data_IF_779760111413
#
_entry.id   IF_779760111413
#
_cell.length_a   1.000
_cell.length_b   1.000
_cell.length_c   1.000
_cell.angle_alpha   90.00
_cell.angle_beta   90.00
_cell.angle_gamma   90.00
#
_symmetry.space_group_name_H-M   'P 1'
#
loop_
_entity.id
_entity.type
_entity.pdbx_description
1 polymer ?
#
# COMPACT_ATOMS: atom_id res chain seq x y z
N UNK A 1 -4.56 -25.04 -34.12
CA UNK A 1 -4.51 -24.23 -33.13
C UNK A 1 -2.81 -25.02 -32.82
N UNK A 2 -1.96 -24.56 -32.43
CA UNK A 2 -1.21 -25.32 -31.74
C UNK A 2 -0.70 -25.31 -30.16
N UNK A 3 -0.12 -26.22 -29.99
CA UNK A 3 0.86 -26.21 -28.95
C UNK A 3 1.71 -25.65 -28.94
N UNK A 4 2.34 -24.56 -28.13
CA UNK A 4 3.18 -23.42 -28.52
C UNK A 4 4.58 -24.15 -27.10
N UNK A 5 5.31 -24.69 -27.25
CA UNK A 5 6.46 -25.49 -26.36
C UNK A 5 7.30 -24.14 -26.22
N UNK A 6 7.85 -23.89 -24.55
CA UNK A 6 8.67 -22.64 -24.15
C UNK A 6 9.51 -23.22 -24.11
N UNK A 7 10.74 -22.44 -24.40
CA UNK A 7 12.48 -22.85 -23.74
C UNK A 7 12.43 -24.05 -23.96
N UNK A 8 13.67 -24.55 -23.47
CA UNK A 8 13.68 -26.50 -23.67
C UNK A 8 13.09 -27.36 -22.87
N UNK A 9 12.61 -26.48 -21.59
CA UNK A 9 11.43 -27.96 -21.16
C UNK A 9 10.46 -28.39 -21.51
N UNK A 10 10.07 -28.81 -20.83
CA UNK A 10 8.28 -29.97 -21.63
C UNK A 10 7.19 -28.65 -21.24
N UNK A 11 7.39 -27.32 -21.25
CA UNK A 11 6.54 -26.24 -20.68
C UNK A 11 5.40 -26.15 -21.91
N UNK A 12 3.90 -26.17 -21.48
CA UNK A 12 3.20 -25.48 -23.68
C UNK A 12 2.45 -24.79 -23.29
N UNK A 13 1.92 -24.17 -23.98
CA UNK A 13 0.98 -22.50 -23.90
C UNK A 13 0.11 -22.92 -25.20
N UNK A 14 -1.03 -23.09 -25.06
CA UNK A 14 -2.26 -22.49 -25.90
C UNK A 14 -3.31 -22.28 -25.31
N UNK A 15 -3.93 -22.05 -26.85
CA UNK A 15 -5.81 -21.69 -26.26
C UNK A 15 -6.63 -22.87 -26.41
N UNK A 16 -7.54 -22.79 -25.50
CA UNK A 16 -8.86 -23.86 -25.61
C UNK A 16 -8.77 -24.87 -26.33
N UNK A 17 -8.99 -24.64 -27.53
CA UNK A 17 -8.99 -25.70 -28.57
C UNK A 17 -8.31 -27.09 -28.97
N UNK A 18 -6.99 -26.28 -28.43
CA UNK A 18 -6.20 -27.39 -28.14
C UNK A 18 -6.22 -28.66 -27.52
N UNK A 19 -7.27 -28.50 -26.09
CA UNK A 19 -7.18 -29.35 -25.56
C UNK A 19 -8.39 -31.14 -26.22
N UNK A 20 -9.11 -30.44 -27.38
CA UNK A 20 -9.10 -31.61 -28.44
C UNK A 20 -8.45 -32.42 -29.52
N UNK A 21 -7.37 -31.76 -29.25
CA UNK A 21 -6.16 -32.74 -29.91
C UNK A 21 -5.05 -34.01 -29.04
N UNK A 22 -5.72 -34.68 -28.70
CA UNK A 22 -5.38 -35.65 -27.70
C UNK A 22 -3.79 -36.31 -28.29
N UNK A 23 -4.06 -36.58 -29.57
CA UNK A 23 -2.91 -37.15 -30.28
C UNK A 23 -1.41 -35.95 -29.99
N UNK A 24 -1.98 -34.96 -29.79
CA UNK A 24 -0.74 -33.51 -29.81
C UNK A 24 -0.62 -33.38 -27.92
N UNK A 25 -1.75 -33.58 -27.40
CA UNK A 25 -1.43 -34.02 -26.02
C UNK A 25 -0.07 -35.15 -25.37
N UNK A 26 -0.89 -36.37 -26.30
CA UNK A 26 0.24 -37.39 -26.35
C UNK A 26 1.55 -37.19 -26.18
N UNK A 27 1.94 -36.46 -27.73
CA UNK A 27 3.14 -36.60 -28.60
C UNK A 27 4.00 -35.97 -27.60
N UNK A 28 3.02 -34.68 -26.90
CA UNK A 28 4.13 -33.45 -26.00
C UNK A 28 3.96 -34.40 -24.56
N UNK A 29 4.06 -35.75 -24.34
CA UNK A 29 3.46 -36.15 -22.96
C UNK A 29 3.05 -35.62 -22.08
N UNK A 30 1.98 -34.56 -22.14
CA UNK A 30 1.23 -33.81 -21.13
C UNK A 30 0.63 -34.83 -20.24
N UNK A 31 0.90 -34.41 -18.63
CA UNK A 31 0.47 -35.21 -17.76
C UNK A 31 -0.35 -33.91 -16.44
N UNK A 32 -0.03 -32.48 -17.24
CA UNK A 32 -0.56 -31.82 -16.18
C UNK A 32 -1.27 -30.48 -16.86
N UNK A 33 -2.03 -30.49 -16.81
CA UNK A 33 -2.70 -28.94 -17.22
C UNK A 33 -3.57 -28.00 -16.37
N UNK A 34 -2.84 -26.89 -16.45
CA UNK A 34 -3.51 -25.41 -15.73
C UNK A 34 -4.34 -25.19 -16.95
N UNK A 35 -6.01 -24.81 -16.61
CA UNK A 35 -6.58 -24.16 -16.78
C UNK A 35 -6.88 -23.00 -16.16
N UNK A 36 -6.47 -21.54 -16.99
CA UNK A 36 -6.92 -20.44 -16.35
C UNK A 36 -7.85 -19.80 -17.13
N UNK A 37 -8.84 -20.16 -16.84
CA UNK A 37 -10.85 -20.00 -17.19
C UNK A 37 -11.43 -20.13 -16.39
N UNK A 38 -13.01 -19.62 -15.90
CA UNK A 38 -14.15 -20.56 -15.45
C UNK A 38 -14.48 -21.29 -16.63
N UNK A 39 -14.17 -22.79 -16.18
CA UNK A 39 -14.75 -23.86 -16.93
C UNK A 39 -15.71 -24.55 -16.31
N UNK A 40 -17.03 -24.94 -16.86
CA UNK A 40 -17.66 -26.36 -16.45
C UNK A 40 -17.14 -27.24 -17.02
N UNK A 41 -16.00 -27.96 -16.91
CA UNK A 41 -15.33 -29.10 -17.43
C UNK A 41 -16.29 -30.64 -17.61
N UNK A 42 -15.89 -31.00 -18.47
CA UNK A 42 -16.50 -31.92 -19.07
C UNK A 42 -15.21 -32.99 -18.05
N UNK A 43 -15.60 -33.66 -16.70
CA UNK A 43 -14.64 -34.50 -16.20
C UNK A 43 -13.86 -35.72 -17.01
N UNK A 44 -14.46 -36.06 -18.20
CA UNK A 44 -13.73 -37.10 -18.73
C UNK A 44 -12.75 -36.36 -19.94
N UNK A 45 -12.84 -35.08 -20.17
CA UNK A 45 -11.64 -34.49 -20.55
C UNK A 45 -10.52 -34.62 -19.77
N UNK A 46 -10.26 -34.52 -18.70
CA UNK A 46 -9.30 -34.52 -17.64
C UNK A 46 -8.98 -35.67 -16.72
N UNK A 47 -9.95 -36.91 -16.78
CA UNK A 47 -9.55 -37.78 -16.80
C UNK A 47 -8.02 -38.31 -16.58
N UNK A 48 -7.16 -38.29 -17.96
CA UNK A 48 -5.55 -38.60 -17.81
C UNK A 48 -5.13 -37.82 -17.02
N UNK A 49 -5.07 -36.89 -16.95
CA UNK A 49 -4.75 -35.58 -16.02
C UNK A 49 -4.58 -34.82 -15.02
N UNK A 50 -3.14 -34.93 -14.36
CA UNK A 50 -3.64 -33.80 -12.74
C UNK A 50 -3.79 -32.36 -13.29
N UNK A 51 -4.87 -32.15 -13.11
CA UNK A 51 -5.84 -30.85 -13.41
C UNK A 51 -5.63 -29.76 -12.55
N UNK A 52 -5.43 -28.34 -12.80
CA UNK A 52 -5.83 -27.22 -11.49
C UNK A 52 -6.50 -26.61 -12.81
N UNK A 53 -7.12 -25.98 -12.10
CA UNK A 53 -8.38 -24.82 -12.63
C UNK A 53 -8.66 -23.70 -11.88
N UNK A 54 -7.71 -22.49 -12.73
CA UNK A 54 -7.74 -21.50 -12.07
C UNK A 54 -9.25 -20.25 -12.20
N UNK A 55 -10.76 -19.85 -11.60
CA UNK A 55 -11.63 -19.34 -12.56
C UNK A 55 -11.51 -18.15 -12.61
N UNK A 56 -10.33 -17.49 -13.37
CA UNK A 56 -10.22 -15.91 -13.75
C UNK A 56 -10.63 -15.44 -15.29
N UNK A 57 -11.57 -14.74 -15.00
CA UNK A 57 -11.98 -13.61 -16.25
C UNK A 57 -10.71 -13.01 -16.89
N UNK A 58 -10.74 -13.01 -18.23
CA UNK A 58 -9.72 -11.72 -18.90
C UNK A 58 -9.79 -10.86 -19.15
N UNK A 59 -10.39 -9.96 -17.70
CA UNK A 59 -10.16 -8.50 -17.52
C UNK A 59 -9.04 -7.83 -16.40
N UNK A 60 -8.97 -6.55 -16.62
CA UNK A 60 -7.87 -5.80 -15.89
C UNK A 60 -8.11 -5.81 -14.11
N UNK A 61 -9.43 -6.14 -13.82
CA UNK A 61 -9.46 -6.13 -12.65
C UNK A 61 -9.48 -7.25 -11.99
N UNK A 62 -9.37 -8.53 -12.46
CA UNK A 62 -9.26 -9.81 -11.77
C UNK A 62 -7.82 -9.64 -11.14
N UNK A 63 -7.76 -10.72 -10.15
CA UNK A 63 -6.42 -11.26 -8.98
C UNK A 63 -6.23 -12.36 -9.80
N UNK A 64 -5.47 -12.29 -10.47
CA UNK A 64 -4.09 -13.31 -10.77
C UNK A 64 -3.06 -13.81 -10.10
N UNK A 65 -2.64 -12.62 -9.38
CA UNK A 65 -1.38 -12.32 -8.99
C UNK A 65 -1.35 -13.45 -7.49
N UNK A 66 -2.56 -13.84 -6.70
CA UNK A 66 -2.91 -14.60 -5.94
C UNK A 66 -2.58 -16.15 -5.86
N UNK A 67 -3.47 -16.36 -6.82
CA UNK A 67 -2.85 -17.59 -7.66
C UNK A 67 -0.89 -17.75 -8.23
N UNK A 68 -0.16 -17.40 -8.34
CA UNK A 68 0.94 -17.71 -8.74
C UNK A 68 1.52 -18.65 -7.91
N UNK A 69 1.59 -18.61 -6.46
CA UNK A 69 2.21 -19.76 -5.96
C UNK A 69 1.54 -21.01 -6.36
N UNK A 70 0.50 -21.27 -6.14
CA UNK A 70 -0.26 -22.34 -6.10
C UNK A 70 -0.06 -22.70 -7.89
N UNK A 71 0.16 -22.18 -9.20
CA UNK A 71 0.14 -22.50 -10.10
C UNK A 71 2.10 -22.90 -10.40
N UNK A 72 2.65 -21.94 -10.33
CA UNK A 72 4.02 -22.46 -9.73
C UNK A 72 4.14 -23.26 -9.23
N UNK A 73 3.87 -23.70 -8.18
CA UNK A 73 4.17 -25.56 -7.60
C UNK A 73 3.55 -26.46 -8.56
N UNK A 74 2.23 -26.70 -9.17
CA UNK A 74 1.63 -27.44 -9.82
C UNK A 74 2.83 -27.17 -11.37
N UNK A 75 2.90 -26.58 -12.08
CA UNK A 75 3.63 -26.40 -12.65
C UNK A 75 5.52 -27.06 -12.73
N UNK A 76 5.83 -26.64 -11.23
CA UNK A 76 7.15 -27.59 -11.14
C UNK A 76 7.01 -29.15 -10.85
N UNK A 77 5.80 -29.51 -10.30
CA UNK A 77 5.25 -30.47 -9.96
C UNK A 77 5.75 -31.41 -11.02
N UNK A 78 4.40 -31.14 -11.60
CA UNK A 78 4.27 -31.38 -13.68
C UNK A 78 5.65 -32.36 -14.09
N UNK A 79 6.61 -30.75 -14.34
CA UNK A 79 8.05 -30.94 -14.80
C UNK A 79 8.80 -31.84 -14.14
N UNK A 80 9.24 -31.94 -12.58
CA UNK A 80 10.16 -32.44 -12.26
C UNK A 80 9.70 -34.02 -12.33
N UNK A 81 8.57 -34.35 -12.40
CA UNK A 81 8.03 -35.73 -12.77
C UNK A 81 8.54 -36.00 -14.12
N UNK A 82 9.46 -34.85 -14.81
CA UNK A 82 9.35 -35.81 -16.21
C UNK A 82 8.40 -35.45 -17.21
N UNK A 83 6.96 -35.01 -16.57
CA UNK A 83 5.80 -34.79 -17.70
C UNK A 83 5.97 -33.50 -18.66
N UNK A 84 4.87 -33.29 -19.34
CA UNK A 84 4.95 -32.31 -20.07
C UNK A 84 3.55 -31.70 -19.45
N UNK A 85 4.00 -30.36 -18.85
CA UNK A 85 2.60 -29.15 -18.31
C UNK A 85 2.04 -28.39 -19.46
N UNK A 86 0.59 -28.49 -19.58
CA UNK A 86 0.44 -27.34 -20.64
C UNK A 86 -0.65 -26.56 -19.51
N UNK A 87 -0.45 -25.15 -19.85
CA UNK A 87 -0.99 -23.94 -19.15
C UNK A 87 -1.90 -23.34 -20.82
N UNK A 88 -3.29 -23.44 -20.29
CA UNK A 88 -4.33 -22.44 -21.39
C UNK A 88 -5.46 -21.56 -20.64
N UNK A 89 -5.36 -21.22 -21.91
CA UNK A 89 -6.87 -20.08 -21.22
C UNK A 89 -7.70 -20.21 -22.63
N UNK A 90 -8.83 -19.26 -22.99
CA UNK A 90 -9.55 -19.32 -23.92
C UNK A 90 -8.74 -19.21 -25.41
N UNK A 91 -7.83 -18.40 -25.60
CA UNK A 91 -7.04 -18.20 -26.66
C UNK A 91 -5.60 -18.27 -26.78
N UNK A 92 -5.39 -18.51 -25.19
CA UNK A 92 -3.72 -18.57 -25.05
C UNK A 92 -3.33 -17.35 -25.52
N UNK A 93 -3.60 -16.15 -25.00
CA UNK A 93 -2.98 -14.82 -25.56
C UNK A 93 -2.51 -14.29 -24.01
N UNK A 94 -3.70 -13.48 -23.34
CA UNK A 94 -3.36 -13.24 -21.65
C UNK A 94 -3.55 -13.83 -20.44
N UNK A 95 -4.54 -14.39 -19.81
CA UNK A 95 -4.14 -15.34 -18.57
C UNK A 95 -3.61 -16.23 -18.97
N UNK A 96 -3.22 -17.23 -19.57
CA UNK A 96 -2.54 -18.52 -19.50
C UNK A 96 -1.09 -18.10 -20.02
N UNK A 97 -0.80 -17.29 -20.68
CA UNK A 97 0.45 -15.97 -20.50
C UNK A 97 1.01 -15.78 -19.65
N UNK A 98 0.39 -14.91 -18.90
CA UNK A 98 0.47 -14.24 -17.20
C UNK A 98 0.86 -15.40 -16.27
N UNK A 99 0.52 -16.61 -15.94
CA UNK A 99 0.72 -17.86 -15.04
C UNK A 99 1.84 -18.22 -15.93
N UNK A 100 2.44 -18.51 -17.00
CA UNK A 100 3.63 -19.10 -18.12
C UNK A 100 4.85 -18.11 -17.67
N UNK A 101 4.27 -16.64 -17.58
CA UNK A 101 5.19 -15.49 -17.58
C UNK A 101 5.91 -15.80 -15.81
N UNK A 102 4.85 -15.92 -14.97
CA UNK A 102 5.03 -15.76 -13.98
C UNK A 102 6.08 -17.07 -13.20
N UNK A 103 5.52 -18.26 -13.54
CA UNK A 103 6.38 -19.10 -13.36
C UNK A 103 7.98 -18.93 -14.05
N UNK A 104 8.57 -18.43 -14.72
CA UNK A 104 9.56 -18.27 -15.43
C UNK A 104 10.16 -17.05 -14.93
N UNK A 105 9.34 -16.25 -14.49
CA UNK A 105 10.26 -15.33 -13.39
C UNK A 105 10.35 -15.94 -11.98
N UNK A 106 9.19 -16.48 -11.42
CA UNK A 106 9.55 -17.09 -10.37
C UNK A 106 10.78 -18.38 -10.55
N UNK A 107 11.30 -19.04 -11.25
CA UNK A 107 12.14 -20.24 -11.26
C UNK A 107 13.70 -19.66 -11.52
N UNK A 108 13.55 -18.03 -12.33
CA UNK A 108 14.95 -17.47 -12.60
C UNK A 108 14.68 -15.83 -11.72
N UNK A 109 14.79 -16.41 -10.45
CA UNK A 109 14.42 -14.81 -9.78
C UNK A 109 15.31 -14.46 -10.04
N UNK A 110 15.10 -12.48 -10.13
CA UNK A 110 16.23 -11.78 -10.41
C UNK A 110 17.03 -11.56 -11.75
N UNK A 111 17.10 -12.86 -12.45
CA UNK A 111 17.46 -12.92 -13.74
C UNK A 111 16.47 -12.50 -14.66
N UNK A 112 15.45 -12.77 -14.52
CA UNK A 112 14.26 -12.69 -15.80
C UNK A 112 13.37 -11.42 -15.55
N UNK A 113 13.13 -10.56 -16.23
CA UNK A 113 12.51 -9.26 -15.89
C UNK A 113 10.84 -9.99 -16.28
N UNK A 114 9.16 -9.41 -16.00
CA UNK A 114 8.24 -9.79 -16.85
C UNK A 114 8.56 -9.83 -18.28
N UNK A 115 8.86 -8.53 -18.58
CA UNK A 115 9.05 -8.07 -20.26
C UNK A 115 9.64 -9.61 -21.11
N UNK A 116 11.26 -9.43 -19.74
CA UNK A 116 12.26 -10.53 -20.56
C UNK A 116 11.30 -12.29 -20.76
N UNK A 117 10.40 -12.48 -19.82
CA UNK A 117 9.76 -13.59 -19.92
C UNK A 117 8.66 -13.76 -21.14
N UNK A 118 7.98 -12.80 -21.37
CA UNK A 118 6.81 -12.07 -22.57
C UNK A 118 7.83 -12.46 -23.66
N UNK A 119 8.91 -11.74 -23.59
CA UNK A 119 9.77 -12.03 -24.89
C UNK A 119 10.48 -13.45 -25.20
N UNK A 120 10.39 -14.26 -24.56
CA UNK A 120 10.88 -15.77 -24.32
C UNK A 120 9.53 -16.41 -25.22
N UNK A 121 8.02 -15.95 -24.37
CA UNK A 121 7.35 -16.41 -25.00
C UNK A 121 6.95 -16.45 -26.17
N UNK A 122 6.78 -15.14 -26.36
CA UNK A 122 6.66 -14.45 -28.08
C UNK A 122 7.47 -15.28 -29.29
N UNK A 123 8.71 -16.21 -28.71
CA UNK A 123 9.11 -16.80 -29.63
C UNK A 123 8.95 -17.85 -30.16
N UNK A 124 8.07 -18.33 -29.45
CA UNK A 124 6.89 -19.66 -29.95
C UNK A 124 5.17 -19.22 -29.85
N UNK A 125 5.19 -18.38 -29.65
CA UNK A 125 3.68 -18.02 -30.06
C UNK A 125 3.44 -16.08 -29.35
N UNK A 126 3.80 -15.28 -30.63
CA UNK A 126 3.68 -14.12 -30.95
C UNK A 126 3.00 -13.12 -30.53
N UNK A 127 1.55 -14.10 -30.61
CA UNK A 127 0.09 -13.30 -29.64
C UNK A 127 -0.10 -13.41 -28.92
N UNK A 128 0.96 -13.29 -27.99
CA UNK A 128 0.75 -13.70 -26.36
C UNK A 128 0.78 -12.17 -26.40
N UNK A 129 0.22 -11.67 -25.02
CA UNK A 129 0.06 -9.80 -24.50
C UNK A 129 -1.21 -9.78 -23.60
N UNK A 130 -0.34 -10.53 -22.25
CA UNK A 130 -1.29 -10.13 -21.44
C UNK A 130 -2.26 -8.95 -21.20
N UNK A 131 -3.52 -8.55 -20.82
CA UNK A 131 -4.10 -7.37 -20.25
C UNK A 131 -3.21 -6.14 -19.50
N UNK A 132 -3.28 -5.10 -19.43
CA UNK A 132 -2.79 -4.23 -18.60
C UNK A 132 -2.57 -4.29 -17.11
N UNK A 133 -3.94 -4.70 -16.47
CA UNK A 133 -4.02 -5.25 -15.14
C UNK A 133 -2.83 -6.74 -14.48
N UNK A 134 -3.26 -7.37 -15.73
CA UNK A 134 -2.35 -8.72 -15.51
C UNK A 134 -0.93 -7.86 -15.75
N UNK A 135 -0.47 -7.61 -16.39
CA UNK A 135 1.16 -6.87 -17.04
C UNK A 135 1.49 -6.18 -15.28
N UNK A 136 0.95 -5.38 -14.99
CA UNK A 136 0.88 -4.88 -13.22
C UNK A 136 1.19 -5.65 -12.22
N UNK A 137 0.40 -7.04 -12.12
CA UNK A 137 0.07 -7.77 -11.67
C UNK A 137 1.96 -8.55 -11.30
N UNK A 138 2.01 -8.84 -12.27
CA UNK A 138 3.38 -9.41 -13.00
C UNK A 138 4.40 -8.89 -12.52
N UNK A 139 4.63 -7.28 -12.89
CA UNK A 139 5.48 -6.18 -12.37
C UNK A 139 5.55 -6.34 -10.60
N UNK A 140 4.26 -5.98 -9.90
CA UNK A 140 4.12 -6.49 -8.65
C UNK A 140 4.86 -7.89 -7.90
N UNK A 141 4.27 -9.19 -8.60
CA UNK A 141 5.10 -9.88 -8.28
C UNK A 141 6.57 -10.13 -8.23
N UNK A 142 7.22 -9.59 -9.48
CA UNK A 142 9.18 -9.21 -9.40
C UNK A 142 9.40 -8.57 -8.69
N UNK A 143 8.84 -7.60 -8.75
CA UNK A 143 9.32 -6.51 -7.34
C UNK A 143 8.97 -6.75 -5.86
N UNK A 144 7.69 -7.99 -5.43
CA UNK A 144 8.13 -8.45 -4.25
C UNK A 144 9.10 -9.81 -3.98
N UNK A 145 9.99 -9.97 -5.08
CA UNK A 145 10.86 -11.26 -5.16
C UNK A 145 10.74 -12.57 -5.78
N UNK A 146 9.20 -12.29 -6.21
CA UNK A 146 8.26 -13.61 -6.48
C UNK A 146 8.27 -15.00 -5.46
N UNK A 147 7.72 -14.27 -4.25
CA UNK A 147 7.22 -15.25 -2.77
C UNK A 147 6.25 -16.09 -3.04
N UNK A 148 6.32 -17.24 -2.66
CA UNK A 148 5.92 -18.26 -2.31
C UNK A 148 4.54 -18.33 -1.64
N UNK A 149 3.84 -16.99 -0.57
CA UNK A 149 2.83 -16.09 0.37
C UNK A 149 3.15 -15.18 -0.45
N UNK A 150 2.30 -14.82 -1.21
CA UNK A 150 1.49 -13.73 -2.08
C UNK A 150 0.85 -12.97 -0.93
N UNK A 151 -0.63 -13.89 -0.49
CA UNK A 151 -1.35 -12.86 0.40
C UNK A 151 -0.82 -12.63 1.27
N UNK A 152 -0.05 -12.56 2.08
CA UNK A 152 0.99 -11.91 3.39
C UNK A 152 1.62 -11.09 3.03
N UNK A 153 2.10 -10.82 1.61
CA UNK A 153 3.31 -9.97 0.91
C UNK A 153 2.59 -8.40 1.10
N UNK A 154 3.80 -7.65 2.10
CA UNK A 154 2.97 -6.06 2.68
C UNK A 154 2.86 -4.96 1.38
N UNK A 155 3.36 -5.25 0.06
CA UNK A 155 3.04 -4.90 -1.20
C UNK A 155 1.79 -5.64 -1.85
N UNK A 156 1.58 -6.82 -1.28
CA UNK A 156 0.25 -7.26 -1.80
C UNK A 156 -0.78 -6.79 -1.39
N UNK A 157 -0.72 -6.51 0.02
CA UNK A 157 -1.71 -6.36 1.00
C UNK A 157 -1.99 -4.70 0.84
N UNK A 158 -1.09 -4.10 0.14
CA UNK A 158 -1.25 -2.53 -0.14
C UNK A 158 -1.98 -2.50 -1.65
N UNK A 159 -1.74 -2.87 -2.35
CA UNK A 159 -2.50 -3.08 -3.71
C UNK A 159 -3.90 -3.20 -3.47
N UNK A 160 -4.18 -4.48 -2.89
CA UNK A 160 -5.81 -4.94 -2.90
C UNK A 160 -6.33 -3.64 -1.64
N UNK A 161 -6.12 -3.21 -0.83
CA UNK A 161 -5.97 -1.74 -0.39
C UNK A 161 -6.44 -1.03 -1.10
N UNK A 162 -5.69 -0.34 -1.99
CA UNK A 162 -6.05 0.49 -2.89
C UNK A 162 -6.83 0.32 -3.75
N UNK A 163 -6.41 -0.98 -4.70
CA UNK A 163 -8.32 -1.47 -5.37
C UNK A 163 -9.65 -1.33 -4.66
N UNK A 164 -9.41 -1.49 -3.29
CA UNK A 164 -11.11 -1.53 -2.51
C UNK A 164 -11.36 -0.08 -2.06
N UNK A 165 -10.49 0.71 -2.21
CA UNK A 165 -10.64 1.92 -1.88
C UNK A 165 -11.23 2.95 -3.45
N UNK A 166 -10.76 2.66 -4.25
CA UNK A 166 -10.94 2.76 -5.83
C UNK A 166 -12.23 2.28 -5.96
N UNK A 167 -12.74 0.86 -5.84
CA UNK A 167 -14.56 0.43 -5.98
C UNK A 167 -14.74 1.04 -4.98
N UNK A 168 -14.38 1.49 -4.05
CA UNK A 168 -14.77 2.00 -2.81
C UNK A 168 -15.82 3.64 -3.14
N UNK A 169 -15.02 4.34 -3.68
CA UNK A 169 -15.01 5.48 -4.82
C UNK A 169 -16.22 5.23 -5.75
N UNK A 170 -16.13 4.32 -6.56
CA UNK A 170 -16.75 4.33 -7.52
C UNK A 170 -18.16 3.56 -7.57
N UNK A 171 -18.54 3.20 -6.34
CA UNK A 171 -19.47 2.65 -5.85
C UNK A 171 -20.32 3.59 -4.97
N UNK A 172 -19.69 4.75 -4.16
CA UNK A 172 -19.80 5.97 -3.58
C UNK A 172 -20.01 5.30 -2.26
N UNK A 173 -19.38 3.95 -1.81
CA UNK A 173 -19.78 3.16 -0.08
C UNK A 173 -18.37 3.15 0.41
N UNK A 174 -17.92 2.82 1.69
CA UNK A 174 -16.81 2.93 2.76
C UNK A 174 -16.52 1.26 2.25
N UNK A 175 -14.88 1.17 2.37
CA UNK A 175 -14.43 -0.26 2.12
C UNK A 175 -14.62 -1.25 3.55
N UNK A 176 -14.45 -2.13 3.18
CA UNK A 176 -14.49 -3.49 4.27
C UNK A 176 -13.32 -3.57 4.65
N UNK A 177 -13.94 -3.62 6.16
CA UNK A 177 -12.51 -3.10 7.22
C UNK A 177 -11.65 -4.31 6.87
N UNK A 178 -11.57 -5.25 6.56
CA UNK A 178 -10.95 -6.85 6.53
C UNK A 178 -9.61 -6.59 4.70
N UNK A 179 -10.39 -5.59 4.16
CA UNK A 179 -9.58 -4.91 2.49
C UNK A 179 -8.96 -3.83 3.40
N UNK A 180 -9.09 -3.31 4.66
CA UNK A 180 -8.71 -2.29 5.12
C UNK A 180 -6.94 -2.23 5.50
N UNK A 181 -6.12 -1.55 5.30
CA UNK A 181 -4.64 -1.74 5.16
C UNK A 181 -3.91 -0.74 6.52
N UNK A 182 -3.91 -1.15 7.71
CA UNK A 182 -3.22 -0.46 8.93
C UNK A 182 -2.18 -0.83 8.72
N UNK A 183 -1.58 0.84 8.53
CA UNK A 183 0.34 0.88 8.02
C UNK A 183 0.90 0.99 9.77
N UNK A 184 0.43 0.84 10.65
CA UNK A 184 1.15 0.33 11.51
C UNK A 184 1.19 -0.92 12.55
N UNK A 185 0.55 -1.92 11.81
CA UNK A 185 0.36 -3.11 12.03
C UNK A 185 1.38 -3.61 11.80
N UNK A 186 2.07 -3.03 10.14
CA UNK A 186 2.87 -3.59 9.23
C UNK A 186 4.36 -3.13 9.50
N UNK A 187 4.37 -1.93 10.44
CA UNK A 187 5.93 -1.51 10.36
C UNK A 187 6.65 -2.38 11.19
N UNK A 188 7.76 -2.73 10.38
CA UNK A 188 9.15 -3.57 11.28
C UNK A 188 9.37 -2.70 12.27
N UNK A 189 9.30 -3.14 13.32
CA UNK A 189 10.04 -2.69 14.39
C UNK A 189 12.00 -2.35 14.39
N UNK A 190 12.24 -2.55 13.33
CA UNK A 190 13.36 -2.81 12.93
C UNK A 190 14.47 -1.69 13.07
N UNK A 191 14.02 -1.16 11.85
CA UNK A 191 14.72 0.27 11.46
C UNK A 191 14.14 1.59 11.66
N UNK A 192 13.97 2.26 13.50
CA UNK A 192 13.99 3.44 13.98
C UNK A 192 15.33 3.44 14.52
N UNK A 193 16.46 4.00 13.90
CA UNK A 193 17.76 4.46 14.12
C UNK A 193 17.78 5.96 13.82
N UNK A 194 16.49 6.72 12.96
CA UNK A 194 16.22 7.94 13.41
C UNK A 194 14.70 8.43 13.68
N UNK A 195 15.25 9.34 14.66
CA UNK A 195 14.37 10.23 15.40
C UNK A 195 12.83 10.88 14.49
N UNK A 196 11.91 9.85 13.95
CA UNK A 196 11.13 10.01 12.79
C UNK A 196 10.28 11.27 13.43
N UNK A 197 10.00 12.05 12.80
CA UNK A 197 9.10 13.75 12.93
C UNK A 197 7.86 13.37 13.50
N UNK A 198 7.40 13.31 14.89
CA UNK A 198 6.54 13.17 15.51
C UNK A 198 5.09 14.16 15.33
N UNK A 199 3.90 13.35 14.94
CA UNK A 199 2.77 14.13 14.90
C UNK A 199 1.90 14.08 16.52
N UNK A 200 1.93 15.12 17.17
CA UNK A 200 0.95 15.32 18.46
C UNK A 200 -0.26 15.99 18.13
N UNK A 201 -1.55 15.44 19.24
CA UNK A 201 -2.51 15.88 19.37
C UNK A 201 -1.93 17.38 19.97
N UNK A 202 -2.76 18.56 19.78
CA UNK A 202 -2.38 19.42 20.30
C UNK A 202 -2.77 19.51 21.63
N UNK A 203 -3.95 19.50 22.19
CA UNK A 203 -4.46 19.07 23.25
C UNK A 203 -4.09 18.67 24.30
N UNK A 204 -3.27 17.36 24.57
CA UNK A 204 -2.90 16.67 25.07
C UNK A 204 -1.34 16.03 24.80
N UNK A 205 -0.81 16.46 23.81
CA UNK A 205 0.56 15.86 23.15
C UNK A 205 1.08 14.09 23.02
N UNK A 206 -0.44 13.36 23.03
CA UNK A 206 -0.51 12.27 22.74
C UNK A 206 0.11 12.03 21.40
N UNK A 207 1.27 11.16 21.14
CA UNK A 207 1.16 10.87 19.71
C UNK A 207 0.32 10.19 18.65
N UNK A 208 -0.22 10.64 17.57
CA UNK A 208 -0.96 10.23 16.71
C UNK A 208 -0.61 9.60 15.05
N UNK A 209 0.48 9.74 14.85
CA UNK A 209 1.50 9.40 14.12
C UNK A 209 2.73 10.04 13.61
N UNK A 210 3.88 9.04 12.79
CA UNK A 210 5.15 9.43 12.70
C UNK A 210 5.19 9.94 11.08
N UNK A 211 5.91 10.07 10.78
CA UNK A 211 6.70 10.52 9.53
C UNK A 211 6.25 9.22 8.15
N UNK A 212 6.95 7.93 8.57
CA UNK A 212 6.45 7.20 7.45
C UNK A 212 5.08 6.91 7.15
N UNK A 213 4.27 7.32 7.89
CA UNK A 213 2.45 7.30 7.87
C UNK A 213 1.98 8.47 6.82
N UNK A 214 2.88 9.55 6.65
CA UNK A 214 2.23 10.73 5.95
C UNK A 214 2.08 10.56 4.47
N UNK A 215 0.79 10.78 4.07
CA UNK A 215 0.90 10.88 2.59
C UNK A 215 1.34 12.07 2.06
N UNK A 216 2.40 12.02 1.20
CA UNK A 216 2.83 13.14 0.48
C UNK A 216 1.80 13.72 -0.56
N UNK A 217 1.81 15.02 -0.54
CA UNK A 217 0.63 15.86 -1.60
C UNK A 217 1.50 16.90 -1.92
N UNK A 218 1.87 17.56 -3.34
CA UNK A 218 2.46 18.73 -3.84
C UNK A 218 1.47 19.73 -4.03
N UNK A 219 2.12 21.02 -3.35
CA UNK A 219 1.03 22.51 -3.85
C UNK A 219 0.97 22.42 -5.61
N UNK A 220 -0.46 22.35 -6.17
CA UNK A 220 -0.15 22.11 -7.73
C UNK A 220 0.27 23.74 -8.02
N UNK A 221 1.25 23.50 -9.15
CA UNK A 221 2.01 25.05 -9.24
C UNK A 221 1.71 25.32 -10.28
N UNK A 222 1.79 26.52 -10.67
CA UNK A 222 0.86 27.33 -11.77
C UNK A 222 0.56 26.84 -12.52
N UNK A 223 1.46 26.22 -13.64
CA UNK A 223 1.18 25.44 -15.17
C UNK A 223 -0.03 24.10 -14.51
N UNK A 224 -0.64 23.91 -13.81
CA UNK A 224 -1.54 22.55 -13.42
C UNK A 224 -2.95 23.34 -12.74
N UNK A 225 -3.14 24.53 -12.65
CA UNK A 225 -3.90 25.15 -12.42
C UNK A 225 -4.98 25.63 -13.66
N UNK A 226 -5.99 25.16 -13.53
CA UNK A 226 -7.34 26.15 -14.67
C UNK A 226 -6.91 27.50 -14.51
N UNK A 227 -7.41 28.42 -15.51
CA UNK A 227 -7.14 29.92 -16.19
C UNK A 227 -7.80 30.81 -14.56
N UNK A 228 -7.44 31.47 -13.76
CA UNK A 228 -8.38 32.25 -13.12
C UNK A 228 -8.19 32.56 -12.22
N UNK A 229 -7.26 30.63 -11.30
CA UNK A 229 -7.37 30.27 -9.93
C UNK A 229 -5.65 30.70 -9.21
N UNK A 230 -6.22 31.51 -7.92
CA UNK A 230 -4.40 31.36 -7.79
C UNK A 230 -4.30 30.32 -6.99
N UNK A 231 -2.73 30.07 -6.81
CA UNK A 231 -2.09 29.39 -6.23
C UNK A 231 -2.43 29.53 -4.66
N UNK A 232 -3.23 28.70 -3.65
CA UNK A 232 -3.40 28.69 -2.13
C UNK A 232 -1.64 29.36 -1.52
N UNK A 233 -1.56 30.09 -0.72
CA UNK A 233 -0.03 30.66 -0.20
C UNK A 233 0.12 29.90 0.99
N UNK A 234 1.41 29.33 1.33
CA UNK A 234 1.00 28.69 2.71
C UNK A 234 0.97 26.75 2.63
N UNK A 235 1.70 26.48 3.66
CA UNK A 235 1.45 24.86 3.55
C UNK A 235 -0.41 24.17 3.61
N UNK A 236 -0.73 23.27 2.73
CA UNK A 236 -1.88 22.87 2.85
C UNK A 236 -2.30 22.42 4.38
N UNK A 237 -3.54 22.87 4.96
CA UNK A 237 -4.59 22.93 6.18
C UNK A 237 -4.33 21.38 6.80
N UNK A 238 -4.57 20.62 6.09
CA UNK A 238 -4.53 18.69 6.73
C UNK A 238 -3.03 18.61 6.55
N UNK A 239 -2.68 17.49 7.15
CA UNK A 239 -1.76 16.12 6.74
C UNK A 239 -2.49 14.87 6.69
N UNK A 240 -2.51 14.23 5.82
CA UNK A 240 -3.41 13.06 5.39
C UNK A 240 -2.02 12.22 5.78
N UNK A 241 -2.79 11.02 6.08
CA UNK A 241 -2.06 9.60 6.64
C UNK A 241 -2.79 8.50 6.03
N UNK A 242 -2.13 7.29 5.93
CA UNK A 242 -2.65 5.83 5.93
C UNK A 242 -2.97 6.39 6.82
N UNK A 243 -4.61 4.84 7.06
CA UNK A 243 -5.26 4.35 7.72
C UNK A 243 -4.35 3.65 9.09
N UNK A 244 -4.70 4.15 10.46
CA UNK A 244 -3.75 3.51 11.54
C UNK A 244 -4.66 3.20 12.78
N UNK A 245 -4.22 2.30 13.13
CA UNK A 245 -5.08 1.51 14.25
C UNK A 245 -5.59 2.15 14.60
N UNK A 246 -5.21 3.48 15.79
CA UNK A 246 -5.94 4.36 16.60
C UNK A 246 -7.61 5.24 16.00
N UNK A 247 -7.74 4.97 14.51
CA UNK A 247 -8.36 5.88 13.83
C UNK A 247 -9.74 4.69 13.48
N UNK A 248 -8.93 3.23 13.83
CA UNK A 248 -10.53 2.29 13.73
C UNK A 248 -11.96 2.63 14.37
N UNK A 249 -11.79 2.95 15.37
CA UNK A 249 -13.30 3.59 15.74
C UNK A 249 -13.95 4.76 15.16
N UNK A 250 -12.81 5.10 14.46
CA UNK A 250 -14.00 6.55 13.68
C UNK A 250 -14.39 5.89 12.48
N UNK A 251 -13.38 5.53 11.67
CA UNK A 251 -13.79 4.92 10.55
C UNK A 251 -14.77 3.37 10.77
N UNK A 252 -14.80 2.82 11.29
CA UNK A 252 -15.62 1.60 11.55
C UNK A 252 -16.28 1.70 13.10
N UNK A 253 -17.06 2.53 13.38
CA UNK A 253 -17.96 2.78 14.51
C UNK A 253 -18.99 1.27 15.35
N UNK A 254 -19.25 0.29 14.29
CA UNK A 254 -19.88 -0.58 14.98
C UNK A 254 -19.36 -1.51 15.05
N UNK A 255 -18.08 -1.89 14.41
CA UNK A 255 -17.29 -3.57 14.26
C UNK A 255 -16.72 -2.89 16.04
N UNK A 256 -16.38 -2.14 16.62
CA UNK A 256 -15.94 -2.19 17.87
C UNK A 256 -16.48 -2.79 18.59
N UNK A 257 -17.61 -2.57 19.08
CA UNK A 257 -18.67 -3.08 19.94
C UNK A 257 -19.07 -4.54 19.53
N UNK A 258 -18.88 -5.22 18.49
CA UNK A 258 -19.17 -6.48 18.05
C UNK A 258 -18.37 -7.52 18.79
N UNK A 259 -18.48 -8.05 20.28
CA UNK A 259 -17.67 -9.13 20.79
C UNK A 259 -18.42 -10.05 19.52
N UNK A 260 -16.85 -11.20 19.79
CA UNK A 260 -17.04 -12.15 18.23
C UNK A 260 -18.08 -13.18 19.09
N UNK A 261 -19.63 -13.59 18.78
CA UNK A 261 -20.00 -14.46 18.91
C UNK A 261 -19.62 -15.22 17.56
N UNK A 262 -19.22 -16.03 18.29
CA UNK A 262 -18.46 -17.51 17.18
C UNK A 262 -19.63 -18.18 17.50
N UNK A 263 -20.97 -18.16 16.55
CA UNK A 263 -21.98 -19.13 16.07
C UNK A 263 -23.17 -19.15 15.82
N UNK A 264 -23.42 -18.93 14.25
CA UNK A 264 -23.83 -19.61 13.59
C UNK A 264 -23.46 -19.64 12.02
N UNK A 265 -23.45 -21.00 11.34
CA UNK A 265 -23.38 -21.16 10.21
C UNK A 265 -24.18 -20.79 8.86
N UNK A 266 -25.05 -19.21 9.25
CA UNK A 266 -25.83 -18.40 8.36
C UNK A 266 -25.33 -17.36 7.29
N UNK A 267 -24.78 -18.00 6.11
CA UNK A 267 -24.89 -17.02 5.05
C UNK A 267 -25.47 -15.86 5.10
N UNK A 268 -25.26 -14.75 5.67
CA UNK A 268 -25.45 -13.44 5.17
C UNK A 268 -25.38 -12.69 6.54
N UNK A 269 -24.29 -12.73 7.50
CA UNK A 269 -24.04 -11.78 8.60
C UNK A 269 -23.93 -10.24 8.27
N UNK A 270 -24.96 -9.06 8.16
CA UNK A 270 -24.88 -8.01 7.89
C UNK A 270 -23.72 -7.49 8.49
N UNK A 271 -23.10 -6.97 8.18
CA UNK A 271 -21.97 -5.91 7.96
C UNK A 271 -22.41 -4.81 7.83
N UNK A 272 -22.80 -3.72 9.39
CA UNK A 272 -23.30 -2.73 8.85
C UNK A 272 -22.34 -1.75 7.95
N UNK A 273 -22.53 -1.22 6.71
CA UNK A 273 -22.14 -0.36 6.29
C UNK A 273 -21.33 0.83 7.11
N UNK A 274 -20.05 0.84 6.93
CA UNK A 274 -19.09 1.82 7.50
C UNK A 274 -19.26 3.34 6.75
N UNK A 275 -19.14 4.54 7.65
CA UNK A 275 -19.50 6.12 7.23
C UNK A 275 -18.19 6.22 5.61
N UNK A 276 -19.07 6.88 4.97
CA UNK A 276 -18.18 7.33 4.27
C UNK A 276 -17.63 8.08 4.00
N UNK A 277 -17.54 9.35 5.31
CA UNK A 277 -16.59 10.35 6.05
C UNK A 277 -17.65 10.63 7.35
N UNK A 278 -16.09 10.67 7.89
CA UNK A 278 -16.98 11.33 9.19
C UNK A 278 -15.11 12.08 10.55
N UNK A 279 -15.54 12.20 11.52
CA UNK A 279 -14.44 12.75 12.37
C UNK A 279 -13.33 12.32 12.74
N UNK A 280 -11.89 12.71 12.85
CA UNK A 280 -11.05 11.64 13.63
C UNK A 280 -10.99 12.24 14.85
N UNK A 281 -11.25 11.29 16.17
CA UNK A 281 -11.24 11.77 17.28
C UNK A 281 -9.36 11.58 18.00
N UNK A 282 -9.49 12.12 19.34
CA UNK A 282 -8.02 11.98 19.73
C UNK A 282 -8.38 11.04 20.32
N UNK A 283 -6.98 9.13 20.49
CA UNK A 283 -7.62 7.88 21.19
C UNK A 283 -7.12 8.23 22.68
N UNK A 284 -6.93 9.06 22.93
CA UNK A 284 -6.96 9.40 24.91
C UNK A 284 -8.37 9.76 24.65
N UNK A 285 -8.88 8.95 25.88
CA UNK A 285 -10.07 9.12 25.91
C UNK A 285 -10.57 10.04 27.10
N UNK A 286 -9.72 10.57 27.84
CA UNK A 286 -9.20 11.70 28.58
C UNK A 286 -9.53 12.99 27.68
N UNK A 287 -9.13 13.24 26.83
CA UNK A 287 -8.83 14.02 25.71
C UNK A 287 -10.10 14.39 24.69
N UNK A 288 -10.75 13.52 23.95
CA UNK A 288 -11.65 13.54 23.02
C UNK A 288 -11.34 14.30 21.88
N UNK A 289 -10.67 14.80 22.00
CA UNK A 289 -10.67 16.56 21.34
C UNK A 289 -10.90 15.77 19.30
N UNK A 290 -11.70 16.62 18.74
CA UNK A 290 -11.69 16.47 17.27
C UNK A 290 -10.31 16.73 16.94
N UNK A 291 -9.32 15.91 16.20
CA UNK A 291 -7.98 16.06 15.33
C UNK A 291 -8.14 16.09 14.05
N UNK A 292 -9.25 15.68 13.47
CA UNK A 292 -8.96 15.52 11.75
C UNK A 292 -10.39 15.30 11.08
N UNK A 293 -10.27 14.40 10.35
CA UNK A 293 -11.93 14.38 9.28
C UNK A 293 -11.07 13.10 8.73
N UNK A 294 -12.32 11.97 8.15
CA UNK A 294 -12.01 10.96 6.84
C UNK A 294 -13.01 11.25 5.73
N UNK A 295 -12.56 10.85 4.95
CA UNK A 295 -13.63 10.99 3.79
C UNK A 295 -13.39 9.82 2.73
N UNK A 296 -13.50 8.78 2.44
CA UNK A 296 -13.81 7.26 1.66
C UNK A 296 -13.46 8.02 -0.04
N UNK A 297 -14.64 8.69 -0.27
CA UNK A 297 -14.62 9.28 -1.46
C UNK A 297 -13.37 10.62 -2.20
N UNK A 298 -12.71 10.82 -1.05
CA UNK A 298 -11.89 11.53 -1.23
C UNK A 298 -11.99 12.83 -0.59
N UNK A 299 -11.25 14.23 -0.83
CA UNK A 299 -11.53 15.71 -0.57
C UNK A 299 -10.33 16.22 -1.41
N UNK A 300 -10.82 17.78 -1.87
CA UNK A 300 -10.11 18.73 -2.02
C UNK A 300 -9.56 19.59 -0.86
N UNK A 301 -8.17 18.97 -0.92
CA UNK A 301 -7.20 20.06 0.23
C UNK A 301 -7.43 21.08 -0.16
N UNK A 302 -7.34 22.38 0.85
CA UNK A 302 -6.58 23.75 0.55
C UNK A 302 -5.56 24.03 -0.48
N UNK A 303 -5.00 23.14 -0.72
CA UNK A 303 -3.87 23.46 -1.98
C UNK A 303 -4.24 23.01 -3.14
N UNK A 304 -5.67 22.70 -3.33
CA UNK A 304 -6.31 22.56 -4.82
C UNK A 304 -5.84 20.79 -5.35
N UNK A 305 -5.10 20.11 -4.29
CA UNK A 305 -4.93 18.29 -4.65
C UNK A 305 -6.31 17.13 -3.98
N UNK A 306 -7.34 16.85 -5.29
CA UNK A 306 -7.88 15.97 -4.74
C UNK A 306 -6.62 14.80 -3.69
N UNK A 307 -7.48 14.44 -3.00
CA UNK A 307 -7.01 12.93 -1.95
C UNK A 307 -7.77 11.85 -1.76
N UNK A 308 -7.53 10.76 -2.22
CA UNK A 308 -8.20 9.40 -2.05
C UNK A 308 -7.44 8.06 -1.23
N UNK A 309 -7.86 7.82 -0.42
CA UNK A 309 -8.83 8.53 1.02
C UNK A 309 -8.58 9.40 1.16
N UNK A 310 -9.19 10.60 1.71
CA UNK A 310 -8.77 11.56 2.39
C UNK A 310 -8.75 11.15 3.72
N UNK A 311 -7.52 10.58 4.67
CA UNK A 311 -7.79 10.53 5.74
C UNK A 311 -6.69 11.54 6.57
N UNK A 312 -7.08 12.47 7.08
CA UNK A 312 -6.21 14.07 7.41
C UNK A 312 -6.46 14.40 8.65
N UNK A 313 -5.64 14.60 9.55
CA UNK A 313 -5.25 15.52 10.47
C UNK A 313 -5.37 17.18 10.05
N UNK A 314 -6.19 17.88 10.97
CA UNK A 314 -5.73 19.32 10.97
C UNK A 314 -5.08 19.84 11.69
N UNK A 315 -4.05 20.62 10.89
CA UNK A 315 -2.78 21.35 10.98
C UNK A 315 -3.12 22.35 12.15
N UNK A 316 -4.33 22.56 12.31
CA UNK A 316 -4.13 23.84 13.60
C UNK A 316 -4.34 22.96 14.90
N UNK A 317 -4.85 21.88 15.07
CA UNK A 317 -5.23 20.92 15.82
C UNK A 317 -3.99 19.43 16.76
N UNK A 318 -3.36 19.39 16.21
CA UNK A 318 -1.57 18.74 15.80
C UNK A 318 -0.54 19.77 15.90
N UNK A 319 0.28 19.56 16.75
CA UNK A 319 1.78 20.26 16.25
C UNK A 319 2.51 19.06 15.88
N UNK A 320 3.93 19.35 15.14
CA UNK A 320 4.70 18.38 14.20
C UNK A 320 5.81 18.66 14.95
N UNK A 321 6.35 18.09 15.76
CA UNK A 321 7.94 17.70 16.38
C UNK A 321 8.86 16.88 15.64
N UNK A 322 10.13 17.38 14.87
CA UNK A 322 11.14 17.23 14.41
C UNK A 322 12.04 16.37 15.55
N UNK A 323 12.16 15.27 15.59
CA UNK A 323 13.39 14.52 16.66
C UNK A 323 14.75 15.16 16.44
N UNK A 324 15.20 15.42 14.97
CA UNK A 324 16.46 15.95 14.92
C UNK A 324 16.37 17.56 15.68
N UNK A 325 16.13 17.93 16.55
CA UNK A 325 16.11 18.86 16.87
C UNK A 325 16.68 18.12 18.37
N UNK A 326 17.82 18.06 18.47
CA UNK A 326 18.63 18.01 20.25
C UNK A 326 18.20 19.13 21.09
N UNK A 327 16.96 18.91 22.36
CA UNK A 327 16.32 19.80 23.32
C UNK A 327 18.26 20.23 23.27
N UNK A 328 18.14 21.74 23.28
CA UNK A 328 19.13 22.23 23.75
C UNK A 328 19.61 21.98 25.03
N UNK A 329 20.59 21.49 25.60
CA UNK A 329 21.50 20.88 26.88
C UNK A 329 21.19 22.69 27.38
N UNK A 330 19.93 22.86 28.06
CA UNK A 330 19.74 24.26 28.75
C UNK A 330 21.25 24.15 30.10
N UNK A 331 21.58 25.57 28.76
CA UNK A 331 22.47 26.63 29.76
C UNK A 331 21.85 26.33 31.36
N UNK A 332 22.18 25.90 32.62
CA UNK A 332 22.41 26.21 33.58
C UNK A 332 22.39 27.99 34.11
N UNK A 333 22.67 28.71 33.19
CA UNK A 333 23.13 29.82 33.21
C UNK A 333 22.20 30.92 32.98
N UNK A 334 20.57 30.66 32.57
CA UNK A 334 19.88 31.44 32.33
C UNK A 334 19.02 31.90 33.63
N UNK A 335 19.68 32.55 34.76
CA UNK A 335 19.21 32.88 35.71
C UNK A 335 17.80 33.14 35.96
N UNK A 336 17.14 32.75 37.00
CA UNK A 336 15.39 33.54 37.33
C UNK A 336 15.59 34.57 37.39
N UNK A 337 14.68 35.32 36.35
CA UNK A 337 14.42 36.76 36.22
C UNK A 337 13.05 36.71 37.66
N UNK A 338 13.93 37.01 38.71
CA UNK A 338 13.13 37.49 39.84
C UNK A 338 12.33 38.84 39.60
N UNK A 339 11.03 38.74 39.98
CA UNK A 339 10.16 40.30 39.62
C UNK A 339 10.46 41.52 40.16
N UNK A 340 10.77 42.42 40.03
CA UNK A 340 11.00 43.79 40.52
C UNK A 340 10.17 43.77 41.60
N UNK A 341 10.50 44.06 43.01
CA UNK A 341 10.01 44.38 43.81
C UNK A 341 10.71 45.56 45.02
N UNK A 342 10.74 46.96 44.87
CA UNK A 342 9.67 48.23 45.78
C UNK A 342 11.49 48.65 45.82
N UNK A 343 12.24 50.06 45.42
CA UNK A 343 12.61 50.87 45.40
C UNK A 343 12.36 51.21 47.32
N UNK A 344 13.78 51.12 47.94
CA UNK A 344 13.41 52.28 49.41
C UNK A 344 14.84 52.79 48.70
N UNK A 345 14.43 54.06 49.03
CA UNK A 345 15.32 55.54 49.66
C UNK A 345 16.74 55.35 50.43
N UNK A 346 17.56 55.94 50.45
CA UNK A 346 17.99 56.29 51.35
C UNK A 346 19.58 55.92 51.84
N UNK A 347 20.63 57.19 51.94
CA UNK A 347 21.45 58.11 53.08
C UNK A 347 22.65 57.10 52.87
N UNK A 348 23.40 58.24 52.64
CA UNK A 348 24.96 58.52 52.76
C UNK A 348 26.00 57.39 52.24
N UNK A 349 26.74 58.38 51.66
CA UNK A 349 28.04 59.32 51.93
C UNK A 349 29.67 58.56 51.93
N UNK A 350 30.76 58.59 51.97
CA UNK A 350 31.85 60.45 51.07
C UNK A 350 32.54 59.57 50.11
N UNK A 351 32.64 61.08 49.56
CA UNK A 351 33.91 61.52 48.22
C UNK A 351 35.42 60.47 48.71
N UNK A 352 36.14 60.50 47.70
CA UNK A 352 37.14 60.97 46.95
C UNK A 352 37.30 60.35 45.77
N UNK A 353 38.44 61.72 45.43
CA UNK A 353 39.22 61.37 44.13
C UNK A 353 40.06 60.74 43.90
N UNK A 354 40.97 60.56 42.89
CA UNK A 354 41.58 61.09 41.43
C UNK A 354 42.12 60.36 40.24
N UNK A 355 41.83 60.98 39.53
CA UNK A 355 42.28 61.22 38.15
C UNK A 355 42.81 59.60 37.27
N UNK A 356 43.30 59.67 35.87
CA UNK A 356 43.08 60.82 34.64
C UNK A 356 43.65 60.24 33.66
N UNK A 357 43.40 59.98 32.18
CA UNK A 357 44.24 60.17 30.97
C UNK A 357 44.56 59.18 30.61
N UNK A 358 44.01 58.73 29.05
CA UNK A 358 45.26 58.01 28.25
C UNK A 358 44.77 56.69 27.50
N UNK A 359 44.23 56.31 26.85
CA UNK A 359 44.24 56.48 25.51
C UNK A 359 43.87 55.72 24.39
N UNK A 360 43.34 56.23 22.98
CA UNK A 360 42.78 55.42 21.52
C UNK A 360 43.24 53.92 21.50
N UNK A 361 42.81 53.47 21.02
CA UNK A 361 42.81 52.83 19.73
C UNK A 361 41.90 51.24 19.45
N UNK A 362 41.02 51.45 18.47
CA UNK A 362 40.04 50.61 17.48
C UNK A 362 41.69 49.92 17.08
N UNK A 363 40.86 48.12 16.84
CA UNK A 363 40.94 47.52 16.22
C UNK A 363 40.72 46.13 16.40
#
# INVERSE_FOLDING_TARGET
>A
MALSKIGDENLYLSGIMALSNESALKKANITHIVSVLRLNPDERRFESFEHLQIPVDDVSDEDLLEYFPTTNAFIKSGLDGGGGVLIHCAMGKSRSATVCIAYLIHRERGALTPWGALELIRQSRPLCEPNDGFQKQLELYHKMGCPECVTDHPLYKRWVYERAVEESVACGRAPEIELVRFEDEHADRANNNEEPTEIKCRKCRRKLATLPFIIPHAQKTDKQLPRGHSIPEGPCAHIFLHPLTWMRPSLFPEQTNSSPTRNSADEHKYTPEAPLSGRLTCPNSACGANVGKFAWQGMKCSCGNWVVPAIGLARARVDVVDGSVKRGTADPAAGIRLPATIGEAGGGGIQIAANSVGGRGLL
#
